data_IF_616700192919
#
_entry.id   IF_616700192919
#
_cell.length_a   1.000
_cell.length_b   1.000
_cell.length_c   1.000
_cell.angle_alpha   90.00
_cell.angle_beta   90.00
_cell.angle_gamma   90.00
#
_symmetry.space_group_name_H-M   'P 1'
#
loop_
_entity.id
_entity.type
_entity.pdbx_description
1 polymer ?
#
# COMPACT_ATOMS: atom_id res chain seq x y z
N UNK A 1 35.16 -2.54 -12.42
CA UNK A 1 34.24 -3.56 -10.57
C UNK A 1 33.20 -3.21 -10.82
N UNK A 2 32.27 -3.81 -11.41
CA UNK A 2 30.39 -4.06 -11.06
C UNK A 2 29.85 -3.56 -9.63
N UNK A 3 29.06 -2.11 -9.34
CA UNK A 3 28.44 -2.07 -7.65
C UNK A 3 27.45 -2.77 -7.52
N UNK A 4 27.68 -3.37 -6.67
CA UNK A 4 26.45 -4.03 -6.08
C UNK A 4 25.45 -2.97 -5.32
N UNK A 5 24.38 -3.23 -5.74
CA UNK A 5 23.29 -2.21 -5.25
C UNK A 5 22.14 -2.93 -4.42
N UNK A 6 21.46 -2.10 -2.96
CA UNK A 6 19.96 -2.88 -2.86
C UNK A 6 19.20 -1.58 -3.14
N UNK A 7 18.36 -1.61 -3.61
CA UNK A 7 17.28 -0.42 -3.87
C UNK A 7 16.09 -0.40 -2.73
N UNK A 8 15.78 0.81 -2.53
CA UNK A 8 14.20 0.95 -1.37
C UNK A 8 13.67 1.84 -1.82
N UNK A 9 12.48 1.28 -2.15
CA UNK A 9 11.47 2.28 -2.94
C UNK A 9 10.58 2.72 -1.94
N UNK A 10 10.19 3.72 -1.92
CA UNK A 10 8.84 4.27 -1.07
C UNK A 10 7.96 4.10 -1.51
N UNK A 11 6.77 3.84 -0.50
CA UNK A 11 5.43 3.84 -1.17
C UNK A 11 4.59 5.18 -1.66
N UNK A 12 3.85 4.81 -2.34
CA UNK A 12 3.27 6.42 -2.58
C UNK A 12 1.97 6.39 -3.88
N UNK A 13 1.41 5.25 -4.42
CA UNK A 13 0.48 5.27 -5.51
C UNK A 13 0.89 5.62 -6.71
N UNK A 14 0.33 6.16 -7.25
CA UNK A 14 0.61 6.84 -8.97
C UNK A 14 1.91 7.58 -8.57
N UNK A 15 2.07 8.17 -7.65
CA UNK A 15 4.11 8.69 -7.78
C UNK A 15 4.84 7.74 -7.95
N UNK A 16 4.23 6.33 -7.92
CA UNK A 16 5.26 5.06 -8.17
C UNK A 16 5.72 5.13 -9.90
N UNK A 17 5.16 6.33 -10.82
CA UNK A 17 5.66 6.27 -12.61
C UNK A 17 7.11 6.91 -12.92
N UNK A 18 7.41 7.71 -11.00
CA UNK A 18 8.97 8.65 -11.38
C UNK A 18 9.60 7.02 -11.03
N UNK A 19 9.56 5.99 -10.38
CA UNK A 19 10.16 5.15 -9.65
C UNK A 19 10.49 4.02 -11.17
N UNK A 20 9.77 4.02 -11.54
CA UNK A 20 9.73 3.02 -12.95
C UNK A 20 10.94 4.01 -13.58
N UNK A 21 10.73 4.86 -14.05
CA UNK A 21 11.59 5.73 -14.71
C UNK A 21 13.39 5.34 -13.85
N UNK A 22 13.44 5.50 -12.71
CA UNK A 22 14.46 5.34 -11.95
C UNK A 22 14.54 3.78 -11.88
N UNK A 23 13.83 2.97 -11.94
CA UNK A 23 14.42 1.42 -12.37
C UNK A 23 14.50 0.94 -13.97
N UNK A 24 13.99 2.11 -15.35
CA UNK A 24 14.74 1.43 -16.44
C UNK A 24 15.97 1.77 -16.74
N UNK A 25 16.38 3.57 -15.83
CA UNK A 25 17.79 3.59 -15.76
C UNK A 25 18.91 2.73 -15.27
N UNK A 26 18.57 1.78 -14.17
CA UNK A 26 19.08 0.93 -13.40
C UNK A 26 19.60 -0.47 -13.84
N UNK A 27 18.47 -0.63 -14.74
CA UNK A 27 18.38 -1.61 -15.56
C UNK A 27 19.35 -1.96 -16.99
N UNK A 28 19.00 -0.48 -17.43
CA UNK A 28 19.99 0.06 -18.52
C UNK A 28 21.86 -0.30 -17.89
N UNK A 29 22.08 0.34 -16.49
CA UNK A 29 23.22 0.32 -16.19
C UNK A 29 23.54 -1.19 -15.86
N UNK A 30 22.78 -2.09 -15.68
CA UNK A 30 22.87 -3.34 -15.00
C UNK A 30 23.08 -4.40 -16.22
N UNK A 31 22.60 -3.53 -17.21
CA UNK A 31 22.75 -4.46 -18.41
C UNK A 31 24.14 -3.76 -19.21
N UNK A 32 24.74 -2.85 -18.86
CA UNK A 32 26.07 -2.36 -19.55
C UNK A 32 27.33 -2.60 -17.99
N UNK A 33 27.07 -3.51 -17.10
CA UNK A 33 27.54 -4.62 -16.49
C UNK A 33 28.26 -2.72 -15.39
N UNK A 34 27.47 -1.32 -15.20
CA UNK A 34 28.02 -0.94 -13.95
C UNK A 34 27.53 -1.08 -12.90
N UNK A 35 26.33 -1.65 -12.75
CA UNK A 35 25.60 -1.53 -11.67
C UNK A 35 24.99 -3.49 -11.17
N UNK A 36 24.84 -3.82 -10.31
CA UNK A 36 24.31 -5.43 -10.11
C UNK A 36 23.01 -4.84 -8.95
N UNK A 37 21.96 -5.39 -9.63
CA UNK A 37 20.86 -4.74 -8.41
C UNK A 37 20.62 -6.54 -7.56
N UNK A 38 21.13 -6.26 -6.31
CA UNK A 38 20.83 -7.47 -5.92
C UNK A 38 20.04 -8.19 -4.82
N UNK A 39 18.50 -7.04 -4.63
CA UNK A 39 17.70 -6.82 -4.00
C UNK A 39 16.74 -5.36 -3.88
N UNK A 40 15.65 -5.63 -4.43
CA UNK A 40 14.41 -4.65 -4.24
C UNK A 40 13.44 -4.78 -2.29
N UNK A 41 13.78 -3.89 -1.88
CA UNK A 41 12.67 -3.03 -0.68
C UNK A 41 11.76 -2.19 -1.31
N UNK A 42 10.72 -2.37 -1.19
CA UNK A 42 9.35 -1.73 -1.55
C UNK A 42 7.89 -1.91 -0.58
N UNK A 43 7.66 -0.62 -0.43
CA UNK A 43 6.44 -0.50 0.36
C UNK A 43 4.69 -0.05 -0.65
N UNK A 44 4.04 -0.23 -0.39
CA UNK A 44 2.86 -0.21 -1.44
C UNK A 44 2.85 -0.27 -2.81
N UNK A 45 2.82 0.55 -3.92
CA UNK A 45 3.39 0.45 -5.28
C UNK A 45 5.08 0.21 -5.42
N UNK A 46 5.53 0.15 -4.47
CA UNK A 46 6.80 0.19 -4.65
C UNK A 46 7.46 -1.30 -4.54
N UNK A 47 6.83 -1.75 -3.81
CA UNK A 47 6.47 -3.59 -3.95
C UNK A 47 6.36 -4.43 -4.96
N UNK A 48 5.14 -3.46 -5.63
CA UNK A 48 4.61 -3.88 -7.19
C UNK A 48 5.69 -3.84 -7.84
N UNK A 49 6.60 -2.58 -7.69
CA UNK A 49 7.61 -2.14 -8.76
C UNK A 49 8.78 -2.98 -8.50
N UNK A 50 8.86 -3.90 -7.03
CA UNK A 50 10.17 -4.58 -6.86
C UNK A 50 9.87 -5.80 -7.78
N UNK A 51 8.85 -6.31 -8.33
CA UNK A 51 8.20 -7.51 -8.83
C UNK A 51 8.65 -7.53 -10.32
N UNK A 52 8.25 -5.95 -10.57
CA UNK A 52 8.45 -5.38 -12.12
C UNK A 52 9.79 -5.45 -12.63
N UNK A 53 10.58 -4.90 -11.50
CA UNK A 53 11.84 -5.18 -12.32
C UNK A 53 12.32 -6.11 -12.38
N UNK A 54 12.42 -7.54 -11.47
CA UNK A 54 12.79 -8.97 -11.63
C UNK A 54 12.14 -9.83 -12.74
N UNK A 55 11.11 -9.05 -12.98
CA UNK A 55 9.97 -10.14 -14.04
C UNK A 55 10.23 -9.21 -15.45
N UNK A 56 10.92 -8.13 -15.04
CA UNK A 56 10.91 -7.59 -16.82
C UNK A 56 9.98 -6.92 -17.05
N UNK A 57 9.27 -6.46 -16.68
CA UNK A 57 7.63 -6.01 -16.82
C UNK A 57 7.34 -4.38 -16.13
N UNK A 58 8.76 -3.53 -16.23
CA UNK A 58 8.27 -1.86 -16.06
C UNK A 58 7.56 -1.34 -17.01
N UNK A 59 7.35 -1.77 -18.33
CA UNK A 59 6.64 -1.14 -19.09
C UNK A 59 4.69 -1.69 -18.82
N UNK A 60 4.59 -2.94 -18.50
CA UNK A 60 3.49 -3.21 -18.17
C UNK A 60 2.47 -2.58 -16.74
N UNK A 61 3.89 -2.56 -15.27
CA UNK A 61 3.58 -1.86 -14.29
C UNK A 61 3.28 -0.05 -14.71
N UNK A 62 3.38 0.39 -15.96
CA UNK A 62 3.22 1.83 -16.28
C UNK A 62 1.66 1.98 -16.95
N UNK A 63 1.78 1.04 -17.69
CA UNK A 63 0.40 0.19 -18.11
C UNK A 63 -0.87 0.40 -17.21
N UNK A 64 -0.64 -0.67 -16.03
CA UNK A 64 -0.99 -0.98 -15.06
C UNK A 64 -1.70 0.24 -14.27
N UNK A 65 -0.76 1.11 -13.97
CA UNK A 65 -0.81 2.58 -13.16
C UNK A 65 -1.74 3.60 -13.92
N UNK A 66 -1.45 3.45 -15.17
CA UNK A 66 -2.47 4.43 -16.29
C UNK A 66 -4.15 3.83 -15.58
N UNK A 67 -4.44 2.52 -16.39
CA UNK A 67 -5.06 1.79 -16.15
C UNK A 67 -6.20 2.38 -14.80
N UNK A 68 -5.21 2.20 -13.65
CA UNK A 68 -5.72 2.44 -12.25
C UNK A 68 -6.15 3.71 -11.99
N UNK A 69 -5.45 4.74 -12.47
CA UNK A 69 -5.24 5.92 -12.52
C UNK A 69 -7.07 6.56 -13.62
N UNK A 70 -7.45 6.13 -14.47
CA UNK A 70 -8.20 6.33 -15.15
C UNK A 70 -9.49 5.57 -14.93
N UNK A 71 -9.14 4.48 -14.24
CA UNK A 71 -10.69 4.19 -13.17
C UNK A 71 -11.08 4.27 -11.77
N UNK A 72 -9.83 5.10 -11.30
CA UNK A 72 -10.12 6.31 -9.90
C UNK A 72 -10.95 7.27 -10.78
N UNK A 73 -10.25 7.77 -11.76
CA UNK A 73 -11.46 8.89 -11.92
C UNK A 73 -12.31 8.88 -12.35
N UNK A 74 -13.11 7.47 -12.88
CA UNK A 74 -14.17 7.44 -13.53
C UNK A 74 -15.48 6.82 -12.88
N UNK A 75 -14.62 6.16 -11.86
CA UNK A 75 -15.30 5.57 -10.76
C UNK A 75 -14.11 5.22 -9.41
N UNK A 76 -14.07 5.94 -8.30
CA UNK A 76 -13.54 5.56 -6.90
C UNK A 76 -13.61 4.44 -6.43
N UNK A 77 -14.54 4.02 -6.92
CA UNK A 77 -14.68 2.42 -5.90
C UNK A 77 -14.17 0.79 -6.89
N UNK A 78 -13.88 1.49 -8.42
CA UNK A 78 -13.59 -0.06 -8.68
C UNK A 78 -11.92 0.01 -8.86
N UNK A 79 -11.25 -0.08 -7.15
CA UNK A 79 -9.91 -0.66 -7.69
C UNK A 79 -9.15 -2.13 -7.51
N UNK A 80 -10.57 -2.94 -7.54
CA UNK A 80 -10.51 -4.19 -7.69
C UNK A 80 -9.55 -4.47 -8.95
N UNK A 81 -9.79 -4.38 -9.85
CA UNK A 81 -9.60 -4.52 -11.42
C UNK A 81 -7.18 -3.98 -11.09
N UNK A 82 -7.16 -3.17 -9.94
CA UNK A 82 -5.43 -2.70 -9.64
C UNK A 82 -4.83 -4.11 -9.57
N UNK A 83 -5.72 -4.67 -8.01
CA UNK A 83 -4.95 -6.23 -7.60
C UNK A 83 -5.49 -7.29 -8.35
N UNK A 84 -6.28 -7.44 -9.24
CA UNK A 84 -6.46 -8.09 -9.95
C UNK A 84 -5.42 -8.63 -11.65
N UNK A 85 -5.07 -7.76 -11.87
CA UNK A 85 -4.16 -7.21 -13.29
C UNK A 85 -2.54 -7.61 -12.65
N UNK A 86 -2.00 -7.38 -11.11
CA UNK A 86 -0.73 -7.46 -10.82
C UNK A 86 -1.61 -9.25 -10.32
N UNK A 87 -2.19 -9.28 -10.20
CA UNK A 87 -1.99 -10.69 -9.83
C UNK A 87 -1.98 -11.85 -11.02
N UNK A 88 -2.71 -11.59 -11.94
CA UNK A 88 -2.17 -11.94 -13.45
C UNK A 88 -0.96 -12.06 -13.62
N UNK A 89 -0.23 -10.98 -13.43
CA UNK A 89 1.24 -10.77 -13.88
C UNK A 89 2.00 -11.83 -13.28
N UNK A 90 1.86 -11.91 -11.60
CA UNK A 90 2.17 -12.78 -10.65
C UNK A 90 2.31 -13.92 -11.09
N UNK A 91 1.10 -14.37 -11.11
CA UNK A 91 0.79 -15.77 -11.24
C UNK A 91 1.06 -16.38 -12.73
N UNK A 92 1.56 -15.52 -14.02
CA UNK A 92 2.24 -16.14 -14.74
C UNK A 92 3.16 -15.69 -15.44
N UNK A 93 3.99 -15.38 -14.17
CA UNK A 93 5.80 -14.88 -14.14
C UNK A 93 5.75 -16.07 -14.27
N UNK A 94 7.27 -16.14 -15.39
CA UNK A 94 8.23 -17.17 -15.59
C UNK A 94 8.79 -18.42 -14.66
N UNK A 95 8.85 -19.76 -14.34
CA UNK A 95 9.15 -20.26 -12.69
C UNK A 95 10.67 -19.75 -12.61
N UNK A 96 11.53 -19.20 -13.65
CA UNK A 96 13.19 -19.01 -13.33
C UNK A 96 12.93 -17.53 -12.90
N UNK A 97 12.38 -16.52 -12.86
CA UNK A 97 12.04 -15.25 -12.26
C UNK A 97 11.57 -15.83 -11.01
N UNK A 98 10.66 -16.74 -11.17
CA UNK A 98 10.07 -16.64 -9.65
C UNK A 98 10.81 -17.41 -8.89
N UNK A 99 11.90 -18.53 -9.14
CA UNK A 99 12.85 -18.87 -8.58
C UNK A 99 13.97 -18.27 -7.95
N UNK A 100 14.23 -17.37 -8.89
CA UNK A 100 15.12 -15.64 -8.35
C UNK A 100 14.25 -15.07 -7.09
N UNK A 101 13.01 -14.43 -7.29
CA UNK A 101 12.53 -14.01 -6.63
C UNK A 101 12.68 -14.71 -5.02
N UNK A 102 11.95 -16.20 -5.14
CA UNK A 102 12.17 -17.25 -3.88
C UNK A 102 13.16 -17.04 -2.81
N UNK A 103 14.40 -16.61 -3.99
CA UNK A 103 15.97 -16.52 -3.13
C UNK A 103 16.23 -15.25 -2.07
N UNK A 104 14.88 -14.05 -2.10
CA UNK A 104 15.06 -13.32 -1.44
C UNK A 104 15.55 -11.72 -2.28
N UNK A 105 15.29 -12.00 -3.47
CA UNK A 105 15.50 -10.95 -3.67
C UNK A 105 14.50 -9.75 -4.08
N UNK A 106 13.45 -9.60 -3.11
CA UNK A 106 12.12 -8.67 -2.98
C UNK A 106 11.80 -9.19 -1.51
N UNK A 107 11.66 -7.53 -0.81
CA UNK A 107 11.88 -7.03 0.40
C UNK A 107 9.94 -6.17 0.34
N UNK A 108 8.75 -6.67 0.78
CA UNK A 108 7.84 -6.52 0.73
C UNK A 108 7.51 -6.02 2.51
N UNK A 109 7.12 -4.31 2.28
CA UNK A 109 6.94 -3.83 3.85
C UNK A 109 5.41 -3.91 3.44
N UNK A 110 4.81 -4.47 4.80
CA UNK A 110 3.14 -4.67 5.43
C UNK A 110 3.20 -4.28 7.00
N UNK A 111 1.71 -3.59 7.05
CA UNK A 111 1.74 -3.38 8.76
C UNK A 111 0.53 -3.94 9.28
N UNK A 112 0.86 -5.33 10.32
CA UNK A 112 0.39 -6.11 10.99
C UNK A 112 -0.90 -4.90 11.86
N UNK A 113 -1.70 -5.59 11.42
CA UNK A 113 -3.67 -4.64 12.07
C UNK A 113 -3.25 -4.93 13.53
N UNK A 114 -3.37 -6.07 14.14
CA UNK A 114 -2.90 -6.85 15.13
C UNK A 114 -1.85 -5.97 16.41
N UNK A 115 -0.74 -6.12 15.76
CA UNK A 115 0.28 -5.81 16.64
C UNK A 115 0.81 -4.44 16.57
N UNK A 116 -0.22 -3.58 15.11
CA UNK A 116 0.70 -2.00 14.85
C UNK A 116 2.01 -2.22 14.28
N UNK A 117 2.49 -3.52 14.10
CA UNK A 117 4.32 -3.35 13.51
C UNK A 117 4.43 -3.55 12.22
N UNK A 118 5.64 -2.89 11.85
CA UNK A 118 5.97 -3.52 10.15
C UNK A 118 6.09 -4.81 10.17
N UNK A 119 5.64 -5.66 9.07
CA UNK A 119 6.05 -7.00 9.05
C UNK A 119 6.65 -7.01 7.53
N UNK A 120 7.94 -7.23 7.37
CA UNK A 120 8.68 -7.64 6.18
C UNK A 120 8.31 -8.90 5.42
N UNK A 121 8.09 -8.95 4.78
CA UNK A 121 8.13 -10.60 3.70
C UNK A 121 8.83 -10.37 2.73
N UNK A 122 9.79 -11.68 2.41
CA UNK A 122 11.00 -11.44 1.77
C UNK A 122 11.65 -13.09 1.49
N UNK A 123 10.67 -14.28 1.71
CA UNK A 123 10.67 -15.31 1.21
C UNK A 123 9.46 -15.95 1.18
N UNK A 124 9.02 -16.11 -0.29
CA UNK A 124 7.74 -16.47 -0.85
C UNK A 124 7.84 -18.01 -1.58
N UNK A 125 6.99 -19.34 -0.79
CA UNK A 125 7.29 -20.40 -1.15
C UNK A 125 6.43 -20.56 -2.64
N UNK A 126 4.84 -19.44 -2.68
CA UNK A 126 4.14 -19.87 -3.82
C UNK A 126 4.05 -18.33 -4.33
N UNK A 127 3.50 -18.43 -5.74
CA UNK A 127 3.65 -17.30 -6.53
C UNK A 127 1.76 -16.34 -5.86
N UNK A 128 1.26 -16.98 -4.80
CA UNK A 128 0.35 -16.71 -4.25
C UNK A 128 0.22 -15.92 -2.93
N UNK A 129 1.75 -16.28 -2.30
CA UNK A 129 2.13 -15.63 -0.99
C UNK A 129 3.04 -14.43 -1.45
N UNK A 130 3.86 -14.61 -2.51
CA UNK A 130 4.29 -13.13 -3.48
C UNK A 130 3.14 -12.38 -3.66
N UNK A 131 2.19 -12.41 -4.42
CA UNK A 131 0.58 -12.16 -4.65
C UNK A 131 0.02 -11.33 -3.67
N UNK A 132 -0.22 -12.22 -2.32
CA UNK A 132 -0.76 -11.77 -0.91
C UNK A 132 0.24 -10.90 -0.33
N UNK A 133 1.70 -10.66 -0.54
CA UNK A 133 2.19 -9.88 0.64
C UNK A 133 2.15 -8.24 0.02
N UNK A 134 2.35 -8.43 -1.68
CA UNK A 134 2.27 -7.08 -2.23
C UNK A 134 0.88 -6.57 -2.27
N UNK A 135 -0.44 -7.68 -2.38
CA UNK A 135 -1.62 -6.87 -2.28
C UNK A 135 -2.29 -6.21 -0.99
N UNK A 136 -1.17 -7.23 0.58
CA UNK A 136 -1.53 -6.61 1.50
C UNK A 136 -0.36 -5.44 1.37
N UNK A 137 0.44 -5.42 1.20
CA UNK A 137 1.69 -3.79 1.12
C UNK A 137 0.78 -2.61 0.38
N UNK A 138 -0.07 -2.90 -0.71
CA UNK A 138 -0.77 -1.96 -1.22
C UNK A 138 -2.01 -1.48 -0.81
N UNK A 139 -2.40 -2.36 0.11
CA UNK A 139 -4.09 -2.05 0.61
C UNK A 139 -3.91 -0.87 1.49
N UNK A 140 -4.54 0.01 0.81
CA UNK A 140 -5.32 1.47 1.64
C UNK A 140 -6.06 1.64 2.13
N UNK A 141 -6.78 1.37 3.05
CA UNK A 141 -8.48 1.20 3.73
C UNK A 141 -9.02 2.20 3.01
N UNK A 142 -10.40 1.26 2.75
CA UNK A 142 -11.40 2.13 1.87
C UNK A 142 -10.73 2.71 0.22
N UNK A 143 -9.91 2.58 0.03
CA UNK A 143 -9.02 3.46 -1.48
C UNK A 143 -8.98 2.15 -2.32
N UNK A 144 -7.88 0.87 -2.13
CA UNK A 144 -7.94 -0.34 -2.50
C UNK A 144 -8.82 -1.39 -2.30
N UNK A 145 -9.87 -1.06 -1.90
CA UNK A 145 -10.58 -1.98 -1.38
C UNK A 145 -11.74 -1.64 -0.34
N UNK A 146 -13.02 -2.63 -0.17
CA UNK A 146 -13.85 -2.11 0.44
C UNK A 146 -13.97 -2.06 2.11
N UNK A 147 -12.75 -2.64 2.72
CA UNK A 147 -12.47 -3.32 3.50
C UNK A 147 -11.66 -1.88 4.61
N UNK A 148 -11.37 -2.43 5.86
CA UNK A 148 -10.42 -1.36 6.87
C UNK A 148 -8.84 -2.57 6.31
N UNK A 149 -9.12 -3.73 6.64
CA UNK A 149 -7.61 -4.00 6.18
C UNK A 149 -7.91 -5.75 5.44
N UNK A 150 -6.82 -5.82 4.73
CA UNK A 150 -7.35 -7.15 4.15
C UNK A 150 -6.31 -8.49 4.71
N UNK A 151 -6.96 -9.62 4.78
CA UNK A 151 -7.11 -10.62 5.03
C UNK A 151 -5.82 -11.48 4.32
N UNK A 152 -4.85 -11.65 5.07
CA UNK A 152 -3.76 -12.63 4.16
C UNK A 152 -3.90 -14.01 4.48
N UNK A 153 -3.16 -14.73 3.72
CA UNK A 153 -3.05 -15.61 3.43
C UNK A 153 -2.77 -16.83 4.46
N UNK A 154 -2.20 -15.83 5.59
CA UNK A 154 -1.65 -16.14 6.96
C UNK A 154 -2.39 -16.30 7.69
N UNK A 155 -3.86 -15.47 7.68
CA UNK A 155 -4.92 -15.67 8.29
C UNK A 155 -5.09 -14.71 9.03
N UNK A 156 -3.83 -13.26 9.16
CA UNK A 156 -3.86 -12.29 9.92
C UNK A 156 -4.21 -11.22 9.10
N UNK A 157 -4.48 -10.09 9.38
CA UNK A 157 -5.35 -9.06 8.89
C UNK A 157 -3.66 -7.47 8.73
N UNK A 158 -3.98 -6.83 7.38
CA UNK A 158 -2.84 -5.98 7.26
C UNK A 158 -3.40 -4.67 6.10
N UNK A 159 -2.43 -3.79 6.37
CA UNK A 159 -3.10 -2.70 5.46
C UNK A 159 -1.80 -1.96 5.33
N UNK A 160 -1.88 -1.02 4.70
CA UNK A 160 -0.49 -0.53 3.51
C UNK A 160 0.90 -0.65 4.16
N UNK A 161 2.08 -0.78 3.81
CA UNK A 161 3.43 -0.60 5.02
C UNK A 161 3.90 0.90 4.66
N UNK A 162 3.57 1.96 3.81
CA UNK A 162 3.83 3.25 3.89
C UNK A 162 5.42 3.18 3.45
N UNK A 163 5.94 2.15 4.43
CA UNK A 163 7.35 2.96 4.57
C UNK A 163 8.25 1.37 3.92
N UNK A 164 9.67 1.23 3.16
CA UNK A 164 9.83 -0.01 2.98
C UNK A 164 11.06 -0.18 4.18
N UNK A 165 11.35 -1.76 4.08
CA UNK A 165 12.53 -1.65 5.01
C UNK A 165 13.75 -1.62 4.32
N UNK A 166 14.30 -0.51 5.53
CA UNK A 166 15.76 -0.58 5.15
C UNK A 166 16.84 -1.09 5.16
N UNK A 167 17.66 -1.63 4.22
CA UNK A 167 18.78 -2.78 4.61
C UNK A 167 19.99 -2.24 5.90
N UNK A 168 20.01 -3.06 6.64
CA UNK A 168 20.55 -2.56 7.69
C UNK A 168 22.38 -3.10 8.48
N UNK A 169 22.56 -3.79 7.31
CA UNK A 169 23.56 -4.64 7.28
C UNK A 169 24.86 -3.70 7.63
N UNK A 170 25.18 -3.61 8.54
CA UNK A 170 26.41 -2.59 9.14
C UNK A 170 27.73 -3.19 8.91
N UNK A 171 27.96 -4.89 8.44
CA UNK A 171 29.28 -5.74 8.97
C UNK A 171 29.91 -6.05 7.84
N UNK A 172 29.46 -5.57 7.01
CA UNK A 172 29.93 -6.14 5.33
C UNK A 172 29.68 -4.86 4.38
N UNK A 173 30.64 -3.88 4.16
CA UNK A 173 29.93 -2.77 2.93
C UNK A 173 30.06 -3.50 1.61
N UNK A 174 29.77 -4.32 1.45
CA UNK A 174 29.58 -4.82 -0.32
C UNK A 174 28.88 -4.39 -0.83
N UNK A 175 27.69 -3.99 -0.64
CA UNK A 175 26.71 -3.33 -1.38
C UNK A 175 26.02 -1.64 -1.28
N UNK A 176 26.28 -0.66 -1.80
CA UNK A 176 25.46 0.14 -1.75
C UNK A 176 23.95 0.22 -1.51
N UNK A 177 22.99 1.14 -0.33
CA UNK A 177 21.95 1.26 -0.50
C UNK A 177 21.64 2.41 -1.38
N UNK A 178 20.78 2.60 -2.46
CA UNK A 178 19.86 3.42 -2.78
C UNK A 178 18.33 3.66 -2.34
N UNK A 179 18.22 4.31 -1.75
CA UNK A 179 16.93 4.98 -1.58
C UNK A 179 16.25 5.77 -2.51
N UNK A 180 14.94 5.66 -3.22
CA UNK A 180 14.57 6.09 -3.96
C UNK A 180 12.77 6.48 -3.45
N UNK A 181 13.45 8.26 -3.01
CA UNK A 181 12.07 8.75 -2.20
C UNK A 181 11.20 8.97 -3.68
N UNK A 182 9.44 9.40 -3.57
CA UNK A 182 8.98 9.73 -4.62
C UNK A 182 8.22 10.98 -4.72
N UNK A 183 8.32 11.57 -3.33
CA UNK A 183 8.12 12.93 -3.40
C UNK A 183 6.35 13.21 -2.50
N UNK A 184 6.14 11.88 -2.36
CA UNK A 184 4.45 11.78 -1.85
C UNK A 184 4.06 12.30 -0.33
N UNK A 185 5.32 12.71 0.48
CA UNK A 185 4.84 13.30 1.84
C UNK A 185 4.92 14.82 1.44
N UNK A 186 5.10 15.54 0.40
CA UNK A 186 5.73 17.11 -0.16
C UNK A 186 4.48 17.27 -0.83
N UNK A 187 3.47 16.40 -1.16
CA UNK A 187 2.68 16.60 -2.00
C UNK A 187 1.31 15.49 -1.78
N UNK A 188 0.73 15.45 -1.01
CA UNK A 188 0.06 13.39 -0.95
C UNK A 188 -1.39 13.84 -2.02
N UNK A 189 -1.80 15.19 -2.25
CA UNK A 189 -3.17 15.28 -3.25
C UNK A 189 -2.46 14.33 -4.73
N UNK A 190 -0.94 14.26 -4.91
CA UNK A 190 -0.49 13.68 -6.48
C UNK A 190 -0.60 12.57 -5.67
N UNK A 191 -0.36 11.77 -4.79
CA UNK A 191 -0.51 9.92 -4.37
C UNK A 191 -2.19 9.58 -5.97
N UNK A 192 -2.99 10.50 -5.81
CA UNK A 192 -4.36 10.08 -6.05
C UNK A 192 -4.33 10.25 -7.71
N UNK A 193 -3.92 11.62 -8.00
CA UNK A 193 -3.55 12.37 -9.60
C UNK A 193 -2.58 12.89 -9.98
N UNK A 194 -1.97 12.72 -11.07
CA UNK A 194 -0.80 13.79 -11.84
C UNK A 194 -0.71 14.63 -12.55
N UNK A 195 -0.78 15.59 -12.34
CA UNK A 195 -0.68 16.54 -13.01
C UNK A 195 0.22 16.54 -14.58
N UNK A 196 1.47 15.99 -14.18
CA UNK A 196 2.24 15.74 -15.19
C UNK A 196 1.73 15.05 -15.82
N UNK A 197 2.27 14.69 -17.49
CA UNK A 197 1.70 13.28 -18.00
C UNK A 197 3.16 12.33 -17.75
N UNK A 198 2.36 11.53 -17.82
CA UNK A 198 3.12 9.94 -17.35
C UNK A 198 4.66 9.73 -17.68
N UNK A 199 4.52 9.78 -19.14
CA UNK A 199 6.23 9.92 -20.07
C UNK A 199 6.83 10.53 -19.30
N UNK A 200 6.60 12.28 -19.64
CA UNK A 200 7.76 13.15 -18.65
C UNK A 200 7.91 13.03 -17.38
N UNK A 201 6.64 12.25 -16.08
CA UNK A 201 7.47 11.50 -15.43
C UNK A 201 9.01 10.49 -15.44
N UNK A 202 8.22 9.68 -16.02
CA UNK A 202 9.29 8.31 -16.45
C UNK A 202 10.53 8.89 -16.46
N UNK A 203 10.59 9.89 -18.05
CA UNK A 203 11.50 10.49 -18.25
C UNK A 203 12.39 11.56 -17.24
N UNK A 204 11.78 11.83 -16.08
CA UNK A 204 12.49 12.80 -14.77
C UNK A 204 13.17 11.52 -13.92
N UNK A 205 12.43 10.45 -14.07
CA UNK A 205 13.05 9.74 -13.00
C UNK A 205 14.16 9.02 -13.29
N UNK A 206 14.08 8.89 -14.48
CA UNK A 206 14.84 8.00 -15.22
C UNK A 206 16.44 9.03 -15.60
N UNK A 207 16.21 10.57 -16.03
CA UNK A 207 17.31 11.09 -15.75
C UNK A 207 17.99 11.71 -14.16
N UNK A 208 17.26 11.70 -13.05
CA UNK A 208 17.69 11.51 -11.88
C UNK A 208 18.56 10.82 -11.27
N UNK A 209 18.20 9.66 -11.95
CA UNK A 209 18.82 8.22 -11.65
C UNK A 209 20.35 8.50 -12.15
N UNK A 210 20.01 8.73 -13.52
CA UNK A 210 21.43 9.21 -14.14
C UNK A 210 22.58 10.11 -14.07
N UNK A 211 21.63 11.19 -13.49
CA UNK A 211 22.41 12.24 -12.97
C UNK A 211 23.37 12.11 -11.61
N UNK A 212 22.20 10.79 -10.74
CA UNK A 212 22.77 10.74 -9.46
C UNK A 212 24.46 9.64 -9.57
N UNK A 213 23.91 9.03 -10.48
CA UNK A 213 25.11 7.87 -10.66
C UNK A 213 26.39 8.05 -11.10
N UNK A 214 26.65 9.33 -12.34
CA UNK A 214 27.56 10.17 -12.64
C UNK A 214 27.84 10.95 -11.54
N UNK A 215 26.98 11.72 -11.17
CA UNK A 215 27.63 12.92 -10.14
C UNK A 215 28.34 12.50 -8.50
N UNK A 216 27.57 11.10 -8.31
CA UNK A 216 27.58 10.26 -7.24
C UNK A 216 27.25 11.46 -5.78
N UNK A 217 26.42 12.74 -6.55
CA UNK A 217 25.91 13.54 -5.25
C UNK A 217 24.21 13.27 -4.86
N UNK A 218 23.53 13.20 -3.89
CA UNK A 218 22.42 13.16 -3.57
C UNK A 218 21.79 14.21 -5.00
N UNK A 219 20.35 13.84 -5.23
CA UNK A 219 19.59 14.59 -5.62
C UNK A 219 18.30 14.55 -4.64
N UNK A 220 17.34 15.39 -5.21
CA UNK A 220 15.85 15.65 -4.33
C UNK A 220 15.16 13.64 -4.04
N UNK A 221 15.54 12.51 -5.14
CA UNK A 221 14.18 11.56 -5.02
C UNK A 221 15.69 10.57 -4.93
N UNK A 222 17.14 10.84 -4.83
CA UNK A 222 17.84 9.36 -5.06
C UNK A 222 18.98 9.96 -4.09
N UNK A 223 19.41 8.86 -3.30
CA UNK A 223 20.58 9.11 -2.47
C UNK A 223 20.75 7.70 -1.69
N UNK A 224 22.35 8.02 -1.55
CA UNK A 224 22.64 6.63 -1.18
C UNK A 224 22.63 6.33 0.55
N UNK A 225 22.00 5.82 1.30
CA UNK A 225 21.99 5.67 2.66
C UNK A 225 22.72 5.62 3.63
N UNK A 226 23.83 5.43 3.11
CA UNK A 226 25.04 5.62 3.65
C UNK A 226 25.88 7.66 3.86
N UNK A 227 25.35 7.94 2.92
CA UNK A 227 25.43 9.11 2.75
C UNK A 227 25.28 10.24 3.68
N UNK A 228 23.48 9.09 4.37
CA UNK A 228 22.91 10.17 4.95
C UNK A 228 23.10 10.93 6.54
N UNK A 229 23.20 11.95 6.82
CA UNK A 229 23.62 12.56 8.06
C UNK A 229 22.49 12.21 9.40
N UNK A 230 22.21 12.75 10.31
CA UNK A 230 21.39 12.59 11.54
C UNK A 230 20.22 13.43 10.80
N UNK A 231 20.38 14.86 10.36
CA UNK A 231 18.95 15.05 9.95
C UNK A 231 18.23 14.26 8.99
N UNK A 232 18.98 13.79 7.77
CA UNK A 232 18.23 12.70 6.99
C UNK A 232 17.41 11.61 7.87
N UNK A 233 18.01 10.99 8.72
CA UNK A 233 17.34 10.21 9.38
C UNK A 233 15.79 10.96 10.89
N UNK A 234 16.10 12.52 10.91
CA UNK A 234 15.08 12.52 11.61
C UNK A 234 14.11 13.06 10.75
N UNK A 235 14.53 13.70 9.60
CA UNK A 235 13.34 13.74 8.67
C UNK A 235 12.41 12.32 8.32
N UNK A 236 13.39 11.32 7.48
CA UNK A 236 12.64 9.70 7.97
C UNK A 236 11.81 9.45 9.21
N UNK A 237 12.51 9.94 9.94
CA UNK A 237 11.53 9.24 11.53
C UNK A 237 10.20 10.70 11.61
N UNK A 238 10.49 11.56 11.16
CA UNK A 238 9.03 12.67 11.40
C UNK A 238 8.18 12.14 10.36
N UNK A 239 8.77 11.49 8.82
CA UNK A 239 7.66 10.98 8.35
C UNK A 239 6.59 10.03 8.33
N UNK A 240 7.55 9.15 9.06
CA UNK A 240 6.84 8.15 9.82
C UNK A 240 5.68 8.28 10.61
N UNK A 241 6.37 9.17 11.69
CA UNK A 241 5.25 9.61 12.92
C UNK A 241 3.96 10.43 12.52
N UNK A 242 4.47 11.36 11.02
CA UNK A 242 3.41 12.01 10.52
C UNK A 242 2.24 10.72 9.80
N UNK A 243 2.87 9.72 9.06
CA UNK A 243 1.98 8.98 8.06
C UNK A 243 1.22 8.32 9.49
N UNK A 244 1.50 7.87 10.54
CA UNK A 244 1.07 6.93 11.72
C UNK A 244 -0.13 7.94 12.53
N UNK A 245 0.19 9.04 12.60
CA UNK A 245 -0.84 10.20 13.28
C UNK A 245 -1.71 10.26 11.66
N UNK A 246 -1.49 10.16 10.78
CA UNK A 246 -2.80 10.49 9.81
C UNK A 246 -3.47 9.24 9.57
N UNK A 247 -2.93 8.10 9.44
CA UNK A 247 -3.41 7.10 9.38
C UNK A 247 -4.55 6.38 10.67
N UNK A 248 -3.61 7.18 11.81
CA UNK A 248 -4.81 7.04 13.31
C UNK A 248 -5.72 7.31 13.05
N UNK A 249 -6.12 8.97 12.55
CA UNK A 249 -7.34 9.77 12.40
C UNK A 249 -8.05 9.76 11.47
N UNK A 250 -7.77 8.54 10.23
CA UNK A 250 -8.34 8.28 9.07
C UNK A 250 -9.09 7.07 9.82
N UNK A 251 -8.49 5.87 10.95
CA UNK A 251 -9.07 5.32 11.14
C UNK A 251 -10.15 5.57 12.49
N UNK A 252 -9.67 6.43 13.58
CA UNK A 252 -10.68 6.89 14.14
C UNK A 252 -12.26 7.71 13.17
N UNK A 253 -11.84 8.51 12.54
CA UNK A 253 -12.76 9.01 11.31
C UNK A 253 -13.57 8.12 10.96
N UNK A 254 -13.09 6.90 9.84
CA UNK A 254 -13.82 6.11 9.41
C UNK A 254 -14.72 5.05 10.30
N UNK A 255 -14.23 4.57 11.58
CA UNK A 255 -14.78 4.07 12.74
C UNK A 255 -16.16 4.74 13.20
N UNK A 256 -16.15 5.78 13.41
CA UNK A 256 -17.44 7.01 13.49
C UNK A 256 -18.06 6.87 12.22
N UNK A 257 -17.90 7.29 11.16
CA UNK A 257 -18.57 7.04 10.41
C UNK A 257 -19.39 6.06 10.09
N UNK A 258 -18.86 4.68 9.72
CA UNK A 258 -19.73 3.26 10.20
C UNK A 258 -20.31 3.19 10.89
N UNK A 259 -19.93 3.82 12.27
CA UNK A 259 -20.18 3.41 13.85
C UNK A 259 -21.66 4.00 14.05
N UNK A 260 -21.87 5.36 13.36
CA UNK A 260 -22.58 6.22 13.62
C UNK A 260 -23.55 6.80 12.63
N UNK A 261 -22.87 7.14 11.44
CA UNK A 261 -24.07 7.34 10.02
C UNK A 261 -24.24 6.61 9.40
N UNK A 262 -23.76 5.60 9.24
CA UNK A 262 -24.71 4.60 8.67
C UNK A 262 -25.55 3.89 8.76
N UNK A 263 -25.77 3.69 10.23
CA UNK A 263 -26.69 2.88 11.24
C UNK A 263 -28.04 4.19 10.74
N UNK A 264 -27.66 5.68 11.09
CA UNK A 264 -28.48 6.96 11.17
C UNK A 264 -29.21 7.14 9.52
N UNK A 265 -28.15 6.78 8.50
CA UNK A 265 -28.80 6.64 7.02
C UNK A 265 -29.31 5.57 6.97
N UNK A 266 -29.10 4.57 7.36
CA UNK A 266 -30.57 3.14 7.31
C UNK A 266 -31.30 3.25 8.16
N UNK A 267 -31.50 4.05 9.32
CA UNK A 267 -32.95 4.42 9.90
C UNK A 267 -33.68 5.23 9.07
N UNK A 268 -33.14 6.43 8.22
CA UNK A 268 -33.60 7.68 7.64
C UNK A 268 -34.35 7.02 6.62
N UNK A 269 -33.39 5.69 5.40
CA UNK A 269 -33.85 4.96 4.72
C UNK A 269 -35.02 4.55 4.76
N UNK A 270 -34.86 3.51 6.04
CA UNK A 270 -36.38 2.67 6.59
C UNK A 270 -37.47 3.65 6.98
N UNK A 271 -36.81 4.59 7.37
CA UNK A 271 -38.41 5.65 7.86
C UNK A 271 -38.94 6.35 6.06
N UNK A 272 -38.38 7.07 5.94
CA UNK A 272 -38.11 7.55 4.41
C UNK A 272 -39.45 6.53 3.40
N UNK A 273 -39.02 5.21 3.00
CA UNK A 273 -39.69 4.30 2.50
C UNK A 273 -40.92 3.80 3.27
N UNK A 274 -40.91 3.82 4.18
CA UNK A 274 -42.11 3.44 5.09
C UNK A 274 -43.46 5.02 4.74
N UNK A 275 -42.78 5.99 5.29
CA UNK A 275 -43.15 6.82 5.08
C UNK A 275 -44.21 6.96 3.18
N UNK A 276 -43.52 7.08 2.39
CA UNK A 276 -43.56 6.82 0.68
C UNK A 276 -44.93 5.51 0.63
N UNK A 277 -44.21 4.19 1.59
CA UNK A 277 -45.37 3.35 1.40
C UNK A 277 -46.92 3.68 2.15
N UNK A 278 -46.56 4.39 3.09
CA UNK A 278 -48.11 4.67 3.60
C UNK A 278 -48.47 5.88 3.13
N UNK A 279 -48.13 6.81 2.41
CA UNK A 279 -48.42 7.95 1.47
C UNK A 279 -49.23 7.19 0.12
N UNK A 280 -48.82 6.48 -0.24
CA UNK A 280 -49.02 5.49 -1.58
C UNK A 280 -49.78 4.62 -1.47
N UNK A 281 -50.64 3.86 -0.22
CA UNK A 281 -50.65 2.54 -0.76
C UNK A 281 -52.37 3.06 1.01
N UNK A 282 -51.62 3.61 1.83
CA UNK A 282 -52.95 3.81 3.48
C UNK A 282 -52.51 2.60 3.62
N UNK A 283 -53.47 2.79 4.93
CA UNK A 283 -53.14 2.23 6.06
C UNK A 283 -52.87 0.86 6.61
N UNK A 284 -51.09 0.87 6.92
CA UNK A 284 -50.61 -0.26 7.06
C UNK A 284 -50.06 -0.36 8.56
N UNK A 285 -50.75 -1.53 9.05
CA UNK A 285 -50.78 -1.64 10.67
C UNK A 285 -48.96 -1.50 11.18
N UNK A 286 -49.02 -0.43 11.92
CA UNK A 286 -47.84 0.30 12.85
C UNK A 286 -47.22 -0.24 13.77
N UNK A 287 -47.88 -1.63 13.90
CA UNK A 287 -46.43 -2.31 14.68
C UNK A 287 -45.76 -3.04 13.91
N UNK A 288 -45.94 -2.82 12.38
CA UNK A 288 -45.21 -3.76 12.08
C UNK A 288 -43.70 -3.14 11.68
N UNK A 289 -43.86 -1.50 11.54
CA UNK A 289 -43.06 -0.38 11.58
C UNK A 289 -42.19 -0.20 12.24
N UNK A 290 -42.61 -0.41 13.79
CA UNK A 290 -41.45 0.13 15.72
C UNK A 290 -41.06 -0.97 14.85
N UNK A 291 -41.04 -2.08 14.74
CA UNK A 291 -40.60 -3.37 14.21
C UNK A 291 -39.54 -3.46 13.53
N UNK A 292 -39.60 -2.77 12.63
CA UNK A 292 -38.49 -2.88 11.32
C UNK A 292 -37.96 -2.19 11.54
N UNK A 293 -38.08 -1.04 12.25
CA UNK A 293 -36.79 0.39 12.45
C UNK A 293 -35.99 -0.48 13.68
N UNK A 294 -36.92 -0.56 14.59
CA UNK A 294 -36.20 -1.46 15.94
C UNK A 294 -35.01 -2.29 15.79
N UNK A 295 -35.67 -2.98 14.81
CA UNK A 295 -34.53 -4.41 14.28
C UNK A 295 -33.63 -3.59 13.38
N UNK A 296 -33.29 -2.98 12.49
CA UNK A 296 -32.51 -2.44 12.00
C UNK A 296 -31.89 -1.60 12.55
N UNK A 297 -32.32 -0.73 13.38
CA UNK A 297 -31.78 -0.31 14.62
C UNK A 297 -30.52 -0.98 15.29
N UNK A 298 -31.32 -1.98 15.72
CA UNK A 298 -30.76 -3.12 16.66
C UNK A 298 -29.33 -3.82 15.61
N UNK A 299 -29.42 -4.11 14.20
CA UNK A 299 -28.44 -4.97 13.84
C UNK A 299 -27.49 -3.84 13.13
N UNK A 300 -28.13 -2.55 12.98
CA UNK A 300 -26.70 -1.84 12.86
C UNK A 300 -26.09 -1.36 13.56
N UNK A 301 -26.07 -1.19 14.70
CA UNK A 301 -25.86 -1.31 15.97
C UNK A 301 -25.07 -2.47 16.59
N UNK A 302 -25.50 -3.61 16.55
CA UNK A 302 -24.44 -5.08 16.86
C UNK A 302 -23.54 -5.09 15.81
N UNK A 303 -24.16 -5.10 14.40
CA UNK A 303 -22.82 -4.70 13.60
C UNK A 303 -21.51 -3.73 13.50
N UNK A 304 -22.00 -2.57 13.69
CA UNK A 304 -20.80 -1.48 14.55
C UNK A 304 -20.26 -1.92 15.76
N UNK A 305 -20.59 -2.46 16.60
CA UNK A 305 -20.22 -2.84 18.21
C UNK A 305 -19.64 -4.03 17.84
N UNK A 306 -19.87 -5.13 17.13
CA UNK A 306 -19.14 -6.61 17.14
C UNK A 306 -18.24 -5.97 16.28
N UNK A 307 -17.97 -5.24 15.28
CA UNK A 307 -16.94 -4.69 14.78
C UNK A 307 -15.41 -4.16 15.67
N UNK A 308 -16.14 -2.91 16.30
CA UNK A 308 -15.21 -2.54 17.18
C UNK A 308 -14.66 -3.09 18.46
N UNK A 309 -16.19 -4.33 19.22
CA UNK A 309 -15.53 -4.90 19.85
C UNK A 309 -14.07 -6.24 19.92
N UNK A 310 -14.43 -6.53 18.57
CA UNK A 310 -13.78 -7.62 18.07
C UNK A 310 -12.17 -6.65 18.03
N UNK A 311 -12.21 -5.60 17.14
CA UNK A 311 -11.10 -5.32 17.27
C UNK A 311 -10.06 -4.55 18.37
N UNK A 312 -10.88 -4.17 19.11
CA UNK A 312 -10.73 -3.43 20.74
C UNK A 312 -10.10 -4.66 21.04
N UNK A 313 -10.62 -5.84 21.34
CA UNK A 313 -10.33 -7.25 22.13
C UNK A 313 -9.16 -7.83 21.37
N UNK A 314 -9.14 -7.95 20.27
CA UNK A 314 -7.81 -7.99 19.18
C UNK A 314 -6.60 -7.19 19.12
N UNK A 315 -7.26 -6.08 19.76
CA UNK A 315 -5.70 -5.19 20.55
C UNK A 315 -5.27 -5.18 21.63
N UNK A 316 -6.43 -5.69 22.61
CA UNK A 316 -6.00 -5.84 24.01
C UNK A 316 -5.47 -7.65 24.28
N UNK A 317 -5.86 -8.42 23.88
CA UNK A 317 -5.09 -9.83 23.55
C UNK A 317 -3.86 -9.84 23.39
N UNK A 318 -3.18 -9.28 22.08
CA UNK A 318 -2.59 -9.14 21.80
C UNK A 318 -1.10 -8.36 23.06
N UNK A 319 -1.70 -7.34 23.65
CA UNK A 319 -1.13 -6.86 24.70
C UNK A 319 -0.26 -7.85 25.51
N UNK A 320 -1.41 -8.67 26.08
CA UNK A 320 -0.85 -9.60 27.11
C UNK A 320 -0.31 -10.83 26.59
N UNK A 321 0.04 -10.81 25.13
CA UNK A 321 1.10 -11.79 24.72
C UNK A 321 2.34 -11.14 24.75
N UNK A 322 2.87 -10.19 24.62
CA UNK A 322 4.08 -9.10 24.85
C UNK A 322 4.69 -9.31 26.26
N UNK A 323 4.12 -9.06 27.03
CA UNK A 323 4.49 -9.00 28.46
C UNK A 323 4.61 -10.31 29.51
N UNK A 324 4.72 -11.36 28.53
CA UNK A 324 5.36 -12.56 28.68
C UNK A 324 6.35 -12.79 28.57
N UNK A 325 7.74 -13.06 30.04
CA UNK A 325 8.78 -13.21 29.98
C UNK A 325 9.51 -14.60 28.97
#
# INVERSE_FOLDING_TARGET
>A
MTMRVRVVLEGGGMCGVYQIGVLQELKSMERDGLVNIDAISGASIGSYLAFCYFNDSLESALETLNAATCSFKEDSQNTSTFHDRIRGEILECDDKVFQNIKSGCIYSSRIDVATVSNTIDHEYNTREELFDAIACSSHVPYVTGDSWSRLSTNGRKYIDGVFPHIFRDRTNCEYAILYVCNGSFSRPVSILSSRLGETTRVGMGAQDARRFFITRKSTRYCSFVHNWTQPDFIVLRMKQIFAWVVRTLLFVLTSIVYGVVAPIRLIISVVMDDIFLHLMFGDMDHCSFLHDVGYAALTGCAIASSTFIDMFNEILANRHQQDLP
#
